data_IF_574101795942
#
_entry.id   IF_574101795942
#
_cell.length_a   1.000
_cell.length_b   1.000
_cell.length_c   1.000
_cell.angle_alpha   90.00
_cell.angle_beta   90.00
_cell.angle_gamma   90.00
#
_symmetry.space_group_name_H-M   'P 1'
#
loop_
_entity.id
_entity.type
_entity.pdbx_description
1 polymer ?
#
# COMPACT_ATOMS: atom_id res chain seq x y z
N UNK A 1 -15.05 38.50 6.77
CA UNK A 1 -14.35 37.89 6.35
C UNK A 1 -13.01 37.86 6.62
N UNK A 2 -12.65 36.37 6.81
CA UNK A 2 -11.06 36.63 6.63
C UNK A 2 -10.53 36.03 5.98
N UNK A 3 -9.47 36.39 4.69
CA UNK A 3 -9.19 36.18 3.77
C UNK A 3 -7.91 35.28 3.52
N UNK A 4 -7.44 33.97 3.31
CA UNK A 4 -6.53 33.01 3.27
C UNK A 4 -6.00 33.21 2.33
N UNK A 5 -4.61 32.38 2.31
CA UNK A 5 -3.91 32.59 0.78
C UNK A 5 -3.12 30.80 1.09
N UNK A 6 -3.55 30.33 -0.05
CA UNK A 6 -3.23 28.39 -0.10
C UNK A 6 -2.85 28.53 -2.04
N UNK A 7 -1.85 27.98 -2.04
CA UNK A 7 -1.41 28.09 -3.36
C UNK A 7 -1.29 28.95 -4.51
N UNK A 8 -1.18 30.21 -3.52
CA UNK A 8 -1.07 31.67 -4.29
C UNK A 8 -2.29 32.04 -4.81
N UNK A 9 -3.38 31.41 -4.45
CA UNK A 9 -4.67 31.97 -5.01
C UNK A 9 -5.39 32.36 -3.23
N UNK A 10 -5.84 33.92 -3.14
CA UNK A 10 -6.64 34.17 -2.46
C UNK A 10 -8.36 33.82 -1.99
N UNK A 11 -8.67 33.40 -1.04
CA UNK A 11 -9.84 32.97 -1.01
C UNK A 11 -10.49 33.83 0.10
N UNK A 12 -12.07 33.52 -0.09
CA UNK A 12 -12.77 34.59 0.62
C UNK A 12 -13.53 32.90 1.61
N UNK A 13 -13.21 32.76 3.28
CA UNK A 13 -13.30 31.78 3.80
C UNK A 13 -15.05 32.08 4.13
N UNK A 14 -15.61 30.54 3.91
CA UNK A 14 -17.07 30.51 4.66
C UNK A 14 -17.13 29.55 5.47
N UNK A 15 -17.94 29.82 6.10
CA UNK A 15 -17.93 28.92 7.77
C UNK A 15 -19.24 28.27 7.72
N UNK A 16 -19.63 27.01 8.36
CA UNK A 16 -20.73 26.36 8.19
C UNK A 16 -20.92 25.69 9.36
N UNK A 17 -21.91 26.51 10.56
CA UNK A 17 -21.86 25.44 11.76
C UNK A 17 -23.15 25.05 11.43
N UNK A 18 -24.29 25.08 10.80
CA UNK A 18 -25.39 24.40 10.41
C UNK A 18 -25.60 23.39 10.20
N UNK A 19 -26.21 21.97 10.75
CA UNK A 19 -26.39 20.90 10.48
C UNK A 19 -27.40 20.77 9.22
N UNK A 20 -27.02 19.20 8.50
CA UNK A 20 -28.05 18.84 7.38
C UNK A 20 -28.51 19.86 6.27
N UNK A 21 -27.51 21.04 6.02
CA UNK A 21 -27.75 21.69 5.26
C UNK A 21 -27.02 21.05 3.50
N UNK A 22 -27.27 21.75 2.64
CA UNK A 22 -27.12 21.53 1.22
C UNK A 22 -26.59 23.09 0.41
N UNK A 23 -25.24 23.01 0.83
CA UNK A 23 -24.80 23.86 -0.21
C UNK A 23 -23.74 23.73 -0.77
N UNK A 24 -23.79 24.96 -1.87
CA UNK A 24 -23.49 25.24 -3.38
C UNK A 24 -22.35 26.05 -3.49
N UNK A 25 -20.96 25.99 -4.05
CA UNK A 25 -19.99 26.72 -4.38
C UNK A 25 -20.49 27.52 -5.47
N UNK A 26 -19.27 28.61 -6.30
CA UNK A 26 -19.30 29.17 -6.93
C UNK A 26 -18.37 28.36 -8.68
N UNK A 27 -18.32 29.20 -9.66
CA UNK A 27 -17.08 28.12 -10.74
C UNK A 27 -16.00 28.91 -10.48
N UNK A 28 -15.54 29.39 -9.07
CA UNK A 28 -14.37 29.99 -8.75
C UNK A 28 -13.93 29.04 -7.74
N UNK A 29 -12.39 29.00 -7.13
CA UNK A 29 -11.99 29.04 -6.19
C UNK A 29 -12.59 29.04 -4.70
N UNK A 30 -13.15 28.41 -4.06
CA UNK A 30 -13.92 28.00 -3.01
C UNK A 30 -12.89 27.84 -1.64
N UNK A 31 -13.87 28.69 -0.78
CA UNK A 31 -12.94 28.16 1.05
C UNK A 31 -14.26 28.06 1.91
N UNK A 32 -14.56 26.66 2.29
CA UNK A 32 -14.93 26.08 3.27
C UNK A 32 -14.61 25.71 4.49
N UNK A 33 -15.01 25.82 5.88
CA UNK A 33 -14.75 25.16 6.70
C UNK A 33 -16.43 25.00 7.59
N UNK A 34 -16.35 23.59 7.18
CA UNK A 34 -17.36 23.06 8.01
C UNK A 34 -17.42 22.42 9.93
N UNK A 35 -18.59 22.47 10.27
CA UNK A 35 -18.32 22.26 11.43
C UNK A 35 -19.92 21.28 11.75
N UNK A 36 -20.85 22.04 10.83
CA UNK A 36 -21.38 21.23 11.40
C UNK A 36 -22.15 19.42 10.63
N UNK A 37 -22.87 18.83 11.42
CA UNK A 37 -23.06 17.44 10.44
C UNK A 37 -23.80 17.47 9.64
N UNK A 38 -24.17 16.45 8.97
CA UNK A 38 -25.12 15.33 7.79
C UNK A 38 -24.62 16.60 6.83
N UNK A 39 -23.78 17.27 6.08
CA UNK A 39 -23.82 18.80 5.26
C UNK A 39 -23.39 18.07 3.64
N UNK A 40 -24.26 18.41 3.00
CA UNK A 40 -23.74 18.01 1.78
C UNK A 40 -23.28 19.43 0.68
N UNK A 41 -21.90 19.14 0.33
CA UNK A 41 -21.49 20.55 -0.37
C UNK A 41 -21.26 20.03 -1.18
N UNK A 42 -21.56 20.63 -2.79
CA UNK A 42 -21.19 20.95 -3.83
C UNK A 42 -19.98 22.26 -4.80
N UNK A 43 -19.26 22.08 -4.50
CA UNK A 43 -18.16 23.35 -5.15
C UNK A 43 -18.07 23.96 -6.16
N UNK A 44 -18.48 22.65 -7.23
CA UNK A 44 -18.37 22.71 -8.58
C UNK A 44 -17.03 23.30 -9.36
N UNK A 45 -16.62 23.93 -10.03
CA UNK A 45 -15.42 24.15 -10.49
C UNK A 45 -14.41 24.81 -10.12
N UNK A 46 -13.08 25.27 -9.81
CA UNK A 46 -12.24 25.53 -9.33
C UNK A 46 -11.15 25.24 -8.55
N UNK A 47 -10.12 25.53 -8.19
CA UNK A 47 -8.66 24.83 -6.95
C UNK A 47 -10.12 25.24 -5.86
N UNK A 48 -10.64 24.40 -5.01
CA UNK A 48 -11.27 24.42 -3.94
C UNK A 48 -10.82 24.16 -2.76
N UNK A 49 -11.11 24.41 -1.41
CA UNK A 49 -10.38 24.30 -0.47
C UNK A 49 -11.52 23.97 1.00
N UNK A 50 -11.66 23.00 1.35
CA UNK A 50 -12.74 22.03 1.97
C UNK A 50 -12.01 21.29 3.50
N UNK A 51 -12.49 22.26 4.70
CA UNK A 51 -11.85 21.77 5.82
C UNK A 51 -13.88 21.48 6.71
N UNK A 52 -13.13 20.07 6.65
CA UNK A 52 -14.87 19.01 7.15
C UNK A 52 -14.33 18.40 9.05
N UNK A 53 -14.45 19.59 10.21
CA UNK A 53 -14.60 18.94 11.20
C UNK A 53 -12.81 19.33 11.82
N UNK A 54 -12.13 20.31 10.69
CA UNK A 54 -10.80 20.73 11.02
C UNK A 54 -10.82 22.29 11.24
N UNK A 55 -9.85 23.11 11.67
CA UNK A 55 -9.27 24.07 11.56
C UNK A 55 -7.86 24.32 11.10
N UNK A 56 -7.35 24.98 10.29
CA UNK A 56 -6.37 25.36 9.85
C UNK A 56 -4.86 26.16 11.10
N UNK A 57 -4.50 25.41 11.37
CA UNK A 57 -3.01 25.68 12.07
C UNK A 57 -2.37 26.50 11.48
N UNK A 58 -1.03 25.76 10.45
CA UNK A 58 0.24 26.52 9.83
C UNK A 58 -0.56 25.94 8.21
N UNK A 59 0.27 27.03 7.21
CA UNK A 59 0.46 26.44 5.94
C UNK A 59 1.91 26.65 5.56
N UNK A 60 2.06 25.40 5.24
CA UNK A 60 3.79 24.65 4.59
C UNK A 60 3.90 24.29 3.56
N UNK A 61 5.22 24.71 2.75
CA UNK A 61 5.69 24.24 2.01
C UNK A 61 6.34 23.03 1.81
N UNK A 62 5.61 22.10 1.01
CA UNK A 62 6.05 20.35 1.01
C UNK A 62 6.66 20.72 -0.26
N UNK A 63 8.17 19.36 0.20
CA UNK A 63 8.82 18.93 -1.18
C UNK A 63 9.37 17.43 -0.96
N UNK A 64 8.87 17.02 -1.85
CA UNK A 64 9.39 15.32 -1.98
C UNK A 64 9.65 15.18 -3.39
N UNK A 65 9.86 14.18 -3.41
CA UNK A 65 10.19 13.22 -4.83
C UNK A 65 9.03 13.53 -5.49
N UNK A 66 8.05 13.35 -5.42
CA UNK A 66 6.75 12.95 -5.70
C UNK A 66 5.53 13.92 -5.88
N UNK A 67 5.89 14.94 -5.26
CA UNK A 67 5.31 15.89 -5.21
C UNK A 67 5.76 17.46 -4.46
N UNK A 68 5.75 18.63 -5.02
CA UNK A 68 6.56 19.91 -4.30
C UNK A 68 4.79 20.67 -4.42
N UNK A 69 4.56 21.09 -3.40
CA UNK A 69 3.49 22.60 -3.22
C UNK A 69 3.17 23.02 -2.06
N UNK A 70 2.13 23.73 -1.84
CA UNK A 70 1.98 24.37 -0.40
C UNK A 70 1.14 22.84 0.24
N UNK A 71 0.67 22.72 1.35
CA UNK A 71 -0.19 21.70 2.18
C UNK A 71 -0.81 22.62 3.31
N UNK A 72 -1.87 22.31 3.81
CA UNK A 72 -2.47 22.66 5.25
C UNK A 72 -2.05 21.68 6.55
N UNK A 73 -1.56 22.42 7.39
CA UNK A 73 -1.77 21.40 8.70
C UNK A 73 -2.73 22.14 9.49
N UNK A 74 -3.73 20.87 9.67
CA UNK A 74 -4.94 21.14 10.54
C UNK A 74 -4.92 20.40 11.77
N UNK A 75 -5.59 21.01 12.44
CA UNK A 75 -6.11 20.08 13.91
C UNK A 75 -7.69 19.85 13.98
N UNK A 76 -8.05 19.16 14.84
CA UNK A 76 -9.25 18.70 15.46
C UNK A 76 -10.11 19.97 15.78
N UNK A 77 -11.46 20.46 15.40
CA UNK A 77 -12.24 20.85 15.92
C UNK A 77 -12.62 20.22 17.32
N UNK A 78 -12.58 20.80 19.20
CA UNK A 78 -13.18 20.51 20.10
C UNK A 78 -14.45 19.80 20.38
N UNK A 79 -15.51 19.66 19.11
CA UNK A 79 -16.72 19.08 19.22
C UNK A 79 -16.66 17.49 18.99
N UNK A 80 -17.26 16.58 19.61
CA UNK A 80 -17.90 15.56 19.64
C UNK A 80 -17.35 14.28 18.55
N UNK A 81 -16.47 13.64 18.45
CA UNK A 81 -15.88 13.70 17.54
C UNK A 81 -15.87 12.22 16.60
N UNK A 82 -17.11 11.81 16.74
CA UNK A 82 -17.82 10.12 16.77
C UNK A 82 -18.88 10.16 15.64
N UNK A 83 -19.61 11.05 15.02
CA UNK A 83 -20.57 11.45 14.31
C UNK A 83 -20.63 12.09 13.34
N UNK A 84 -19.37 12.68 13.00
CA UNK A 84 -19.33 13.58 12.04
C UNK A 84 -19.47 13.78 10.34
N UNK A 85 -20.80 13.68 9.76
CA UNK A 85 -21.13 13.03 8.74
C UNK A 85 -21.04 14.12 7.62
N UNK A 86 -20.52 14.21 6.13
CA UNK A 86 -20.41 14.95 5.32
C UNK A 86 -20.22 14.70 4.29
N UNK A 87 -20.55 14.69 3.11
CA UNK A 87 -20.49 14.57 1.10
C UNK A 87 -20.36 16.00 0.79
N UNK A 88 -18.82 15.66 -0.06
CA UNK A 88 -18.44 16.79 -0.64
C UNK A 88 -18.37 15.98 -2.24
N UNK A 89 -18.52 17.30 -3.05
CA UNK A 89 -18.32 17.05 -4.52
C UNK A 89 -17.61 18.27 -4.91
N UNK A 90 -16.66 18.29 -5.36
CA UNK A 90 -15.62 19.34 -5.60
C UNK A 90 -15.58 19.97 -7.43
N UNK A 91 -15.47 18.71 -8.13
CA UNK A 91 -15.72 19.10 -9.42
C UNK A 91 -14.53 18.93 -10.39
N UNK A 92 -14.22 20.01 -10.77
CA UNK A 92 -12.81 20.36 -11.67
C UNK A 92 -11.92 21.39 -11.11
N UNK A 93 -10.57 21.25 -10.91
CA UNK A 93 -9.58 21.90 -10.45
C UNK A 93 -8.87 20.95 -9.65
N UNK A 94 -7.88 22.04 -9.00
CA UNK A 94 -6.90 20.87 -7.93
C UNK A 94 -7.50 21.31 -6.38
N UNK A 95 -8.12 20.25 -5.90
CA UNK A 95 -8.91 20.55 -4.86
C UNK A 95 -8.48 20.46 -3.51
N UNK A 96 -8.36 20.68 -2.42
CA UNK A 96 -7.50 20.30 -1.22
C UNK A 96 -8.97 20.20 -0.30
N UNK A 97 -9.02 18.52 -0.29
CA UNK A 97 -10.22 18.36 1.16
C UNK A 97 -9.31 17.55 2.13
N UNK A 98 -9.40 18.40 4.03
CA UNK A 98 -8.74 17.59 5.15
C UNK A 98 -9.85 17.56 5.99
N UNK A 99 -10.04 16.25 6.16
CA UNK A 99 -11.19 15.23 6.80
C UNK A 99 -10.51 15.46 8.19
N UNK A 100 -11.40 15.57 9.24
CA UNK A 100 -11.34 15.39 10.66
C UNK A 100 -12.06 13.59 11.19
N UNK A 101 -12.10 13.08 12.41
CA UNK A 101 -12.61 11.75 12.22
C UNK A 101 -14.28 11.92 12.03
N UNK A 102 -14.43 10.65 11.47
CA UNK A 102 -16.09 10.84 10.61
C UNK A 102 -16.48 9.94 9.77
N UNK A 103 -17.74 10.18 9.56
CA UNK A 103 -17.88 8.66 8.18
C UNK A 103 -18.55 10.22 7.04
N UNK A 104 -17.46 9.59 5.71
CA UNK A 104 -17.53 10.69 5.15
C UNK A 104 -17.39 10.22 3.32
N UNK A 105 -18.42 10.74 2.45
CA UNK A 105 -18.36 10.58 1.22
C UNK A 105 -17.71 11.73 0.19
N UNK A 106 -16.71 11.52 -0.47
CA UNK A 106 -15.74 12.37 -1.01
C UNK A 106 -15.68 12.39 -2.40
N UNK A 107 -16.13 13.07 -3.41
CA UNK A 107 -15.99 12.80 -4.78
C UNK A 107 -14.77 14.52 -5.40
N UNK A 108 -14.00 13.92 -5.69
CA UNK A 108 -12.99 14.83 -5.79
C UNK A 108 -13.33 15.60 -7.22
N UNK A 109 -13.47 14.74 -8.21
CA UNK A 109 -13.47 14.48 -9.68
C UNK A 109 -12.02 15.24 -10.13
N UNK A 110 -11.57 15.86 -11.51
CA UNK A 110 -10.44 16.17 -12.30
C UNK A 110 -9.76 17.22 -11.63
N UNK A 111 -8.31 17.14 -11.58
CA UNK A 111 -7.41 17.97 -11.29
C UNK A 111 -6.56 17.14 -9.99
N UNK A 112 -5.30 18.17 -10.14
CA UNK A 112 -4.44 17.10 -9.04
C UNK A 112 -5.05 17.74 -7.40
N UNK A 113 -5.86 16.63 -6.87
CA UNK A 113 -6.07 17.00 -5.69
C UNK A 113 -5.75 16.21 -4.74
N UNK A 114 -6.16 16.77 -3.56
CA UNK A 114 -5.45 16.22 -1.77
C UNK A 114 -6.37 15.92 -1.23
N UNK A 115 -6.94 14.84 -0.99
CA UNK A 115 -7.38 14.37 0.55
C UNK A 115 -6.81 14.07 1.57
N UNK A 116 -6.47 15.06 2.42
CA UNK A 116 -6.13 14.69 3.80
C UNK A 116 -7.38 13.87 4.96
N UNK A 117 -6.78 12.84 5.35
CA UNK A 117 -8.18 11.79 6.17
C UNK A 117 -7.23 11.63 7.36
N UNK A 118 -7.19 12.38 8.52
CA UNK A 118 -6.94 12.18 9.55
C UNK A 118 -6.73 10.44 10.59
N UNK A 119 -8.60 9.45 9.97
CA UNK A 119 -9.19 8.72 10.09
C UNK A 119 -9.36 8.57 12.11
N UNK A 120 -9.71 7.46 12.29
CA UNK A 120 -10.20 7.48 13.82
C UNK A 120 -9.29 8.17 14.71
N UNK A 121 -10.18 8.12 15.89
CA UNK A 121 -10.08 8.31 17.43
C UNK A 121 -9.63 7.17 18.45
N UNK A 122 -8.15 7.61 18.30
CA UNK A 122 -7.81 6.78 19.69
C UNK A 122 -7.87 7.08 20.73
N UNK A 123 -8.70 5.85 21.52
CA UNK A 123 -8.51 6.40 23.29
C UNK A 123 -6.82 6.24 23.58
N UNK A 124 -6.82 7.11 24.15
CA UNK A 124 -5.78 7.51 25.34
C UNK A 124 -5.94 7.76 26.35
N UNK A 125 -4.90 7.20 27.19
CA UNK A 125 -4.26 6.78 28.44
C UNK A 125 -4.09 8.53 29.21
N UNK A 126 -4.16 8.54 30.46
CA UNK A 126 -3.61 10.28 31.36
C UNK A 126 -2.29 10.43 30.63
N UNK A 127 -1.44 9.23 30.15
CA UNK A 127 -0.09 9.66 29.63
C UNK A 127 0.11 9.79 28.42
N UNK A 128 -0.76 9.72 27.61
CA UNK A 128 -1.11 9.92 26.05
C UNK A 128 -0.94 8.56 25.54
N UNK A 129 -0.55 7.41 26.03
CA UNK A 129 -0.72 6.13 25.26
C UNK A 129 -2.02 5.40 25.00
N UNK A 130 -1.89 4.80 23.48
CA UNK A 130 -3.15 4.58 23.05
C UNK A 130 -3.53 2.84 23.70
N UNK A 131 -4.93 3.45 24.35
CA UNK A 131 -5.68 2.09 24.94
C UNK A 131 -6.31 1.40 24.58
N UNK A 132 -6.54 1.88 23.22
CA UNK A 132 -8.11 1.44 22.17
C UNK A 132 -8.25 2.27 20.90
N UNK A 133 -9.04 1.78 20.46
CA UNK A 133 -10.23 2.34 19.24
C UNK A 133 -11.67 3.12 19.68
N UNK A 134 -11.08 4.26 19.06
CA UNK A 134 -12.94 4.84 19.59
C UNK A 134 -13.88 3.64 18.40
N UNK A 135 -14.82 4.34 18.24
CA UNK A 135 -15.93 3.84 16.85
C UNK A 135 -15.10 4.14 15.55
N UNK A 136 -14.58 3.24 15.09
CA UNK A 136 -14.00 3.52 13.42
C UNK A 136 -14.66 3.95 12.51
N UNK A 137 -14.12 5.16 12.50
CA UNK A 137 -14.62 5.53 10.98
C UNK A 137 -15.08 5.28 9.62
N UNK A 138 -15.57 5.65 8.38
CA UNK A 138 -15.62 5.15 7.26
C UNK A 138 -15.38 6.09 6.35
N UNK A 139 -14.34 5.94 5.17
CA UNK A 139 -14.27 6.97 4.55
C UNK A 139 -14.80 6.45 2.86
N UNK A 140 -15.57 6.59 2.02
CA UNK A 140 -15.76 6.89 0.55
C UNK A 140 -15.17 8.00 -0.22
N UNK A 141 -13.95 7.80 -0.74
CA UNK A 141 -13.51 8.41 -1.66
C UNK A 141 -13.32 8.38 -3.58
N UNK A 142 -13.13 9.31 -4.25
CA UNK A 142 -13.08 9.22 -5.30
C UNK A 142 -12.55 10.03 -6.09
N UNK A 143 -11.23 10.19 -6.76
CA UNK A 143 -11.03 11.28 -7.55
C UNK A 143 -11.16 10.47 -9.28
N UNK A 144 -10.92 11.43 -10.19
CA UNK A 144 -11.06 11.45 -11.46
C UNK A 144 -9.78 11.39 -12.73
N UNK A 145 -9.49 12.48 -13.23
CA UNK A 145 -7.94 12.38 -14.24
C UNK A 145 -7.35 13.76 -13.30
N UNK A 146 -6.20 12.94 -13.19
CA UNK A 146 -4.81 13.87 -12.38
C UNK A 146 -4.30 13.35 -11.45
N UNK A 147 -3.16 13.67 -11.14
CA UNK A 147 -2.05 13.34 -10.59
C UNK A 147 -2.86 13.43 -8.67
N UNK A 148 -3.50 12.71 -8.38
CA UNK A 148 -4.02 12.98 -7.05
C UNK A 148 -3.15 11.94 -5.85
N UNK A 149 -3.58 12.94 -4.21
CA UNK A 149 -3.09 12.43 -3.38
C UNK A 149 -4.31 12.08 -1.81
N UNK A 150 -3.35 11.31 -1.80
CA UNK A 150 -4.19 10.56 -0.32
C UNK A 150 -3.30 10.37 0.97
N UNK A 151 -3.72 11.21 1.53
CA UNK A 151 -2.79 10.86 3.27
C UNK A 151 -4.15 10.57 3.94
N UNK A 152 -3.82 9.15 4.18
CA UNK A 152 -5.04 7.99 4.65
C UNK A 152 -4.31 7.67 6.33
N UNK A 153 -4.34 9.07 7.01
CA UNK A 153 -3.91 8.40 8.52
C UNK A 153 -4.82 7.71 9.15
N UNK A 154 -4.18 7.01 10.14
CA UNK A 154 -5.08 6.39 11.29
C UNK A 154 -5.69 5.23 11.37
N UNK A 155 -6.49 4.77 12.08
CA UNK A 155 -7.28 3.62 11.77
C UNK A 155 -8.46 3.92 11.38
N UNK A 156 -9.10 3.27 10.12
CA UNK A 156 -10.51 3.75 9.72
C UNK A 156 -10.61 2.76 8.36
N UNK A 157 -11.75 2.29 7.96
CA UNK A 157 -12.37 2.03 7.12
C UNK A 157 -12.71 2.26 5.42
N UNK A 158 -11.64 2.09 5.07
CA UNK A 158 -11.84 2.87 3.40
C UNK A 158 -11.91 1.98 2.92
N UNK A 159 -12.70 3.37 1.69
CA UNK A 159 -13.12 2.64 0.14
C UNK A 159 -12.51 3.44 -1.03
N UNK A 160 -11.58 3.50 -1.65
CA UNK A 160 -10.67 4.77 -2.38
C UNK A 160 -10.77 4.31 -3.76
N UNK A 161 -11.13 5.06 -4.96
CA UNK A 161 -10.85 5.07 -6.18
C UNK A 161 -10.44 6.68 -6.46
N UNK A 162 -8.75 6.37 -7.12
CA UNK A 162 -7.56 7.26 -7.13
C UNK A 162 -7.73 7.84 -8.86
N UNK A 163 -8.39 7.06 -9.63
CA UNK A 163 -8.77 6.97 -10.58
C UNK A 163 -7.24 7.00 -11.66
N UNK A 164 -7.54 8.15 -12.25
CA UNK A 164 -6.60 7.95 -13.78
C UNK A 164 -5.59 9.09 -12.83
N UNK A 165 -4.03 8.73 -13.78
CA UNK A 165 -3.34 9.42 -13.35
C UNK A 165 -2.10 8.78 -12.53
N UNK A 166 -1.25 9.73 -11.87
CA UNK A 166 0.24 8.94 -10.79
C UNK A 166 -0.21 9.29 -9.46
N UNK A 167 -1.12 8.42 -9.13
CA UNK A 167 -1.42 8.48 -7.79
C UNK A 167 -0.52 8.63 -6.66
N UNK A 168 -0.60 9.36 -5.58
CA UNK A 168 0.02 8.87 -4.27
C UNK A 168 -0.36 8.75 -3.30
N UNK A 169 -1.16 7.35 -2.40
CA UNK A 169 -1.55 7.40 -1.34
C UNK A 169 -0.85 6.46 -0.71
N UNK A 170 -0.75 7.34 0.84
CA UNK A 170 -0.26 7.03 2.40
C UNK A 170 -1.41 6.23 2.96
N UNK A 171 -1.46 4.73 3.33
CA UNK A 171 -2.02 4.24 3.69
C UNK A 171 -1.98 3.66 4.93
N UNK A 172 -3.17 4.71 5.97
CA UNK A 172 -3.08 4.03 7.50
C UNK A 172 -3.44 2.81 7.61
N UNK A 173 -3.91 2.75 8.86
CA UNK A 173 -4.69 1.23 9.32
C UNK A 173 -6.10 1.06 9.22
N UNK A 174 -7.01 -0.62 9.30
CA UNK A 174 -8.02 -0.33 9.23
C UNK A 174 -8.56 -1.00 7.66
N UNK A 175 -9.35 -1.52 7.76
CA UNK A 175 -9.92 -2.62 6.53
C UNK A 175 -10.29 -1.51 5.18
N UNK A 176 -9.58 -1.98 3.98
CA UNK A 176 -9.29 -0.76 2.80
C UNK A 176 -9.54 -1.82 1.61
N UNK A 177 -10.29 -0.71 0.79
CA UNK A 177 -10.47 -0.97 -0.60
C UNK A 177 -9.91 0.25 -1.41
N UNK A 178 -8.30 -0.54 -2.04
CA UNK A 178 -7.52 0.32 -3.03
C UNK A 178 -7.79 0.64 -4.34
N UNK A 179 -8.78 1.24 -5.14
CA UNK A 179 -8.15 1.32 -6.43
C UNK A 179 -7.61 2.34 -7.06
N UNK A 180 -6.14 2.24 -7.52
CA UNK A 180 -5.63 3.09 -8.69
C UNK A 180 -6.37 2.66 -10.28
N UNK A 181 -6.40 3.53 -10.96
CA UNK A 181 -6.37 3.24 -12.52
C UNK A 181 -5.45 3.55 -12.80
N UNK A 182 -5.31 3.83 -14.34
CA UNK A 182 -3.85 3.91 -15.01
C UNK A 182 -2.58 5.02 -14.73
N UNK A 183 -1.57 4.59 -14.53
CA UNK A 183 -0.66 5.75 -14.07
C UNK A 183 0.66 4.83 -13.58
N UNK A 184 1.61 5.67 -13.13
CA UNK A 184 2.40 5.27 -12.34
C UNK A 184 1.95 5.39 -10.75
N UNK A 185 1.72 4.34 -9.92
CA UNK A 185 1.07 5.12 -8.83
C UNK A 185 1.89 4.60 -7.76
N UNK A 186 2.05 5.07 -6.82
CA UNK A 186 2.56 4.75 -5.52
C UNK A 186 1.74 4.65 -4.36
N UNK A 187 1.70 3.51 -3.44
CA UNK A 187 0.52 3.13 -2.53
C UNK A 187 1.82 2.89 -1.45
N UNK A 188 1.74 3.05 -0.12
CA UNK A 188 2.79 3.07 1.08
C UNK A 188 2.27 3.10 2.52
N UNK A 189 2.75 2.24 3.12
CA UNK A 189 1.28 2.38 4.44
C UNK A 189 2.41 3.79 5.07
N UNK A 190 1.14 4.00 6.28
CA UNK A 190 1.80 5.44 7.43
C UNK A 190 2.36 4.73 8.95
N UNK A 191 3.21 5.04 8.83
CA UNK A 191 4.11 4.45 9.61
C UNK A 191 3.62 4.37 11.21
N UNK A 192 2.94 5.46 11.65
CA UNK A 192 2.66 5.38 13.28
C UNK A 192 1.74 4.68 13.17
N UNK A 193 0.90 3.78 12.45
CA UNK A 193 0.48 2.39 12.60
C UNK A 193 1.47 1.46 13.40
N UNK A 194 2.44 1.22 13.52
CA UNK A 194 3.82 0.08 13.43
C UNK A 194 3.17 0.07 15.19
N UNK A 195 3.66 1.16 15.80
CA UNK A 195 3.80 1.26 17.44
C UNK A 195 2.47 0.57 17.59
N UNK A 196 1.37 1.25 17.68
CA UNK A 196 0.04 0.94 17.56
C UNK A 196 -0.18 -0.35 17.97
N UNK A 197 -0.06 -1.35 16.81
CA UNK A 197 -0.41 -2.50 16.23
C UNK A 197 0.37 -3.59 17.30
N UNK A 198 1.60 -3.19 17.67
CA UNK A 198 2.54 -4.28 18.29
C UNK A 198 2.17 -3.87 19.61
N UNK A 199 2.02 -3.09 20.33
CA UNK A 199 1.98 -2.16 21.82
C UNK A 199 0.27 -2.51 22.44
N UNK A 200 -0.81 -2.49 21.89
CA UNK A 200 -2.00 -2.13 21.54
C UNK A 200 -3.22 -3.52 21.77
N UNK A 201 -2.55 -4.39 20.68
CA UNK A 201 -3.48 -5.47 20.52
C UNK A 201 -4.31 -5.26 19.92
N UNK A 202 -4.40 -4.32 18.71
CA UNK A 202 -5.33 -4.25 17.45
C UNK A 202 -5.47 -5.28 16.92
N UNK A 203 -6.98 -4.77 17.02
CA UNK A 203 -7.42 -5.67 15.66
C UNK A 203 -6.97 -5.95 14.46
N UNK A 204 -6.65 -6.88 13.74
CA UNK A 204 -6.30 -7.28 12.62
C UNK A 204 -7.16 -6.70 11.73
N UNK A 205 -6.76 -6.46 10.61
CA UNK A 205 -7.32 -5.78 9.06
C UNK A 205 -7.36 -6.05 7.97
N UNK A 206 -7.97 -5.93 7.24
CA UNK A 206 -8.06 -6.76 5.74
C UNK A 206 -7.58 -5.46 4.64
N UNK A 207 -6.71 -5.79 3.89
CA UNK A 207 -6.87 -4.54 2.25
C UNK A 207 -6.49 -5.43 1.41
N UNK A 208 -7.47 -4.65 -0.05
CA UNK A 208 -7.34 -5.16 -1.24
C UNK A 208 -6.88 -3.74 -1.81
N UNK A 209 -5.69 -3.75 -2.91
CA UNK A 209 -4.95 -3.15 -3.13
C UNK A 209 -4.90 -3.71 -4.91
N UNK A 210 -5.70 -2.70 -5.74
CA UNK A 210 -5.40 -3.15 -7.03
C UNK A 210 -4.86 -1.57 -7.72
N UNK A 211 -3.86 -1.81 -8.24
CA UNK A 211 -3.00 -1.02 -8.74
C UNK A 211 -3.10 -1.23 -10.40
N UNK A 212 -3.87 -0.44 -11.04
CA UNK A 212 -3.96 -0.50 -12.63
C UNK A 212 -2.80 -0.66 -13.75
N UNK A 213 -2.57 -0.78 -15.24
CA UNK A 213 -1.64 -0.32 -15.60
C UNK A 213 -1.07 1.16 -15.30
N UNK A 214 0.26 0.60 -15.44
CA UNK A 214 1.83 1.47 -15.31
C UNK A 214 3.15 0.97 -14.52
N UNK A 215 3.76 1.44 -14.63
CA UNK A 215 4.80 0.89 -13.21
C UNK A 215 4.48 1.26 -12.21
N UNK A 216 4.15 0.97 -11.21
CA UNK A 216 3.63 0.94 -9.84
C UNK A 216 4.59 0.66 -8.41
N UNK A 217 4.36 1.35 -7.79
CA UNK A 217 5.26 1.02 -6.59
C UNK A 217 4.66 0.98 -5.21
N UNK A 218 3.90 -0.29 -4.50
CA UNK A 218 3.03 -0.95 -3.54
C UNK A 218 4.26 -1.33 -2.13
N UNK A 219 4.45 -0.42 -1.36
CA UNK A 219 5.54 -0.99 0.00
C UNK A 219 4.02 -0.89 1.25
N UNK A 220 3.39 -1.53 1.51
CA UNK A 220 2.59 -2.01 2.44
C UNK A 220 2.69 -3.04 4.14
N UNK A 221 2.27 -2.78 4.94
CA UNK A 221 2.71 -3.73 6.11
C UNK A 221 0.85 -4.23 6.52
N UNK A 222 1.23 -5.58 6.05
CA UNK A 222 -0.33 -6.38 5.82
C UNK A 222 0.13 -6.59 7.65
N UNK A 223 -1.35 -6.74 8.45
CA UNK A 223 -1.83 -7.37 9.45
C UNK A 223 -2.25 -8.59 9.63
N UNK A 224 -3.61 -8.57 8.85
CA UNK A 224 -4.71 -9.71 8.59
C UNK A 224 -4.13 -10.07 6.86
N UNK A 225 -5.40 -10.18 6.30
CA UNK A 225 -4.91 -10.74 4.93
C UNK A 225 -4.67 -9.53 4.27
N UNK A 226 -3.75 -9.31 3.41
CA UNK A 226 -3.89 -8.49 2.25
C UNK A 226 -3.58 -8.80 0.61
N UNK A 227 -4.89 -8.22 -0.35
CA UNK A 227 -3.97 -9.19 -1.56
C UNK A 227 -4.16 -7.46 -2.44
N UNK A 228 -2.86 -7.97 -3.47
CA UNK A 228 -2.47 -7.22 -4.17
C UNK A 228 -2.62 -7.71 -5.52
N UNK A 229 -3.04 -6.68 -6.43
CA UNK A 229 -3.44 -6.47 -7.55
C UNK A 229 -2.49 -5.63 -8.57
N UNK A 230 -1.42 -5.87 -9.48
CA UNK A 230 -1.08 -4.96 -10.56
C UNK A 230 -1.65 -5.28 -12.04
N UNK A 231 -1.73 -4.46 -12.93
CA UNK A 231 -2.10 -4.74 -14.22
C UNK A 231 -0.72 -4.55 -15.06
N UNK A 232 -0.70 -4.15 -16.32
CA UNK A 232 0.68 -4.27 -17.06
C UNK A 232 1.41 -3.12 -17.04
N UNK A 233 2.90 -3.25 -16.86
CA UNK A 233 3.89 -2.72 -16.51
C UNK A 233 4.95 -3.12 -15.40
N UNK A 234 6.35 -2.75 -15.21
CA UNK A 234 7.08 -3.12 -14.56
C UNK A 234 6.63 -2.39 -12.70
N UNK A 235 6.30 -3.27 -12.01
CA UNK A 235 5.96 -3.13 -10.78
C UNK A 235 6.89 -3.53 -9.80
N UNK A 236 6.37 -2.61 -8.77
CA UNK A 236 7.35 -2.77 -7.54
C UNK A 236 6.81 -2.90 -6.32
N UNK A 237 6.81 -4.22 -5.72
CA UNK A 237 5.78 -4.71 -4.51
C UNK A 237 6.61 -4.96 -3.43
N UNK A 238 6.22 -4.49 -2.00
CA UNK A 238 6.89 -4.78 -0.95
C UNK A 238 5.45 -5.27 0.17
N UNK A 239 5.68 -6.44 0.33
CA UNK A 239 4.64 -6.24 1.81
C UNK A 239 5.51 -7.12 2.73
N UNK A 240 5.47 -6.41 3.79
CA UNK A 240 6.37 -6.44 4.95
C UNK A 240 5.55 -6.49 6.13
N UNK A 241 4.66 -8.14 6.58
CA UNK A 241 3.44 -8.67 7.54
C UNK A 241 4.55 -8.30 9.19
N UNK A 242 3.35 -8.74 9.92
CA UNK A 242 3.94 -9.62 11.43
C UNK A 242 3.60 -10.99 11.19
N UNK A 243 4.89 -11.45 12.12
CA UNK A 243 5.44 -13.07 11.66
C UNK A 243 3.47 -13.63 12.19
N UNK A 244 3.25 -14.61 11.59
CA UNK A 244 2.24 -15.49 11.98
C UNK A 244 0.77 -14.74 12.28
N UNK A 245 0.85 -13.40 11.85
CA UNK A 245 -0.17 -13.11 12.15
C UNK A 245 -0.84 -12.56 10.28
N UNK A 246 0.02 -12.28 9.12
CA UNK A 246 -0.27 -11.53 7.93
C UNK A 246 -0.02 -12.59 7.48
N UNK A 247 -1.16 -12.66 6.22
CA UNK A 247 -1.27 -13.21 5.06
C UNK A 247 -1.22 -12.49 3.91
N UNK A 248 -0.44 -12.71 2.74
CA UNK A 248 -0.68 -11.72 1.28
C UNK A 248 -0.91 -12.69 0.19
N UNK A 249 -1.83 -11.82 -0.84
CA UNK A 249 -2.04 -12.39 -2.26
C UNK A 249 -1.90 -11.68 -3.28
N UNK A 250 -0.38 -12.20 -3.81
CA UNK A 250 -0.31 -10.50 -4.79
C UNK A 250 -0.31 -11.67 -5.98
N UNK A 251 -1.06 -10.69 -7.28
CA UNK A 251 -0.95 -11.37 -8.25
C UNK A 251 -0.77 -9.78 -9.17
N UNK A 252 0.40 -10.17 -9.72
CA UNK A 252 0.75 -8.99 -10.69
C UNK A 252 0.76 -9.07 -11.93
N UNK A 253 0.68 -8.49 -12.86
CA UNK A 253 0.18 -8.56 -14.00
C UNK A 253 1.45 -8.83 -15.01
N UNK A 254 1.53 -8.70 -16.17
CA UNK A 254 2.71 -8.39 -17.14
C UNK A 254 3.58 -7.62 -17.12
N UNK A 255 4.72 -7.95 -17.04
CA UNK A 255 5.78 -7.24 -16.61
C UNK A 255 6.57 -7.84 -16.20
N UNK A 256 8.20 -6.82 -16.08
CA UNK A 256 9.41 -7.57 -15.39
C UNK A 256 9.18 -7.10 -13.73
N UNK A 257 8.22 -7.59 -12.94
CA UNK A 257 8.17 -7.25 -11.64
C UNK A 257 9.18 -7.97 -11.01
N UNK A 258 9.59 -6.74 -9.78
CA UNK A 258 9.58 -6.85 -8.61
C UNK A 258 8.63 -6.63 -7.37
N UNK A 259 8.66 -8.30 -6.40
CA UNK A 259 7.86 -8.79 -5.69
C UNK A 259 8.88 -9.22 -4.37
N UNK A 260 8.80 -8.55 -3.22
CA UNK A 260 9.11 -8.79 -1.81
C UNK A 260 8.21 -9.10 -1.10
N UNK A 261 7.93 -10.23 -0.17
CA UNK A 261 7.52 -10.68 1.01
C UNK A 261 8.22 -10.57 1.85
N UNK A 262 7.99 -10.66 3.16
CA UNK A 262 8.55 -11.12 4.42
C UNK A 262 8.06 -11.34 5.53
N UNK A 263 8.01 -12.13 6.21
CA UNK A 263 7.25 -12.35 7.53
C UNK A 263 5.20 -12.61 7.26
N UNK A 264 4.89 -12.91 5.96
CA UNK A 264 3.77 -13.26 5.56
C UNK A 264 3.96 -14.76 4.97
N UNK A 265 2.47 -15.71 5.25
CA UNK A 265 2.10 -16.48 4.77
C UNK A 265 1.51 -16.45 2.79
N UNK A 266 2.28 -16.15 1.74
CA UNK A 266 2.52 -15.66 0.56
C UNK A 266 1.64 -16.35 -0.48
N UNK A 267 0.55 -15.94 -1.31
CA UNK A 267 0.35 -16.45 -1.88
C UNK A 267 1.00 -15.31 -3.71
N UNK A 268 1.55 -16.03 -4.50
CA UNK A 268 2.49 -15.07 -5.33
C UNK A 268 1.93 -15.84 -6.53
N UNK A 269 1.56 -14.93 -7.71
CA UNK A 269 1.51 -14.43 -8.98
C UNK A 269 2.06 -13.61 -9.58
N UNK A 270 3.38 -13.87 -10.37
CA UNK A 270 3.87 -12.61 -10.96
C UNK A 270 3.67 -12.37 -12.18
N UNK A 271 2.22 -13.21 -13.38
CA UNK A 271 2.35 -13.06 -14.44
C UNK A 271 3.42 -13.19 -15.61
N UNK A 272 3.41 -13.25 -16.79
CA UNK A 272 4.53 -13.21 -17.76
C UNK A 272 5.72 -11.44 -17.39
N UNK A 273 6.74 -12.44 -18.30
CA UNK A 273 7.90 -11.48 -18.15
C UNK A 273 9.08 -12.10 -17.09
N UNK A 274 10.57 -11.23 -17.33
CA UNK A 274 11.50 -11.71 -16.30
C UNK A 274 11.14 -10.87 -14.84
N UNK A 275 10.54 -11.66 -14.31
CA UNK A 275 10.52 -11.56 -12.71
C UNK A 275 11.45 -11.37 -11.78
N UNK A 276 11.81 -10.51 -10.87
CA UNK A 276 12.13 -11.25 -9.74
C UNK A 276 11.50 -11.11 -8.14
N UNK A 277 11.39 -12.45 -7.80
CA UNK A 277 10.77 -12.34 -6.54
C UNK A 277 11.73 -12.97 -5.14
N UNK A 278 11.88 -11.85 -4.15
CA UNK A 278 12.25 -12.30 -2.77
C UNK A 278 10.70 -13.32 -2.16
N UNK A 279 10.87 -14.02 -1.85
CA UNK A 279 10.35 -14.94 -0.82
C UNK A 279 10.82 -15.14 0.58
N UNK A 280 10.16 -14.29 1.46
CA UNK A 280 11.06 -14.17 2.67
C UNK A 280 10.49 -15.21 3.68
N UNK A 281 10.17 -14.79 5.04
CA UNK A 281 9.71 -15.36 6.15
C UNK A 281 8.31 -16.18 5.75
N UNK A 282 8.02 -17.34 6.03
CA UNK A 282 6.48 -17.45 5.71
C UNK A 282 6.26 -18.75 4.73
N UNK A 283 5.22 -19.48 4.86
CA UNK A 283 4.70 -20.49 3.73
C UNK A 283 4.21 -19.88 2.96
N UNK A 284 5.34 -20.20 2.22
CA UNK A 284 5.13 -19.11 0.86
C UNK A 284 4.05 -20.22 -0.84
N UNK A 285 3.61 -19.84 -1.02
CA UNK A 285 2.92 -20.22 -3.00
C UNK A 285 3.46 -19.47 -3.88
N UNK A 286 3.86 -20.09 -5.16
CA UNK A 286 4.82 -18.78 -5.95
C UNK A 286 4.77 -19.69 -6.90
N UNK A 287 4.12 -18.91 -8.48
CA UNK A 287 3.55 -19.17 -9.09
C UNK A 287 4.19 -17.94 -10.06
N UNK A 288 5.26 -18.64 -11.45
CA UNK A 288 5.35 -17.82 -11.76
C UNK A 288 5.32 -18.07 -13.53
N UNK A 289 4.94 -16.91 -14.29
CA UNK A 289 4.58 -17.01 -15.51
C UNK A 289 5.65 -17.18 -16.57
N UNK A 290 5.40 -17.10 -17.81
CA UNK A 290 7.08 -16.81 -19.01
C UNK A 290 7.85 -16.26 -18.71
N UNK A 291 9.15 -16.26 -18.87
CA UNK A 291 9.85 -15.34 -18.77
C UNK A 291 11.13 -16.14 -18.03
N UNK A 292 12.55 -15.63 -18.22
CA UNK A 292 13.58 -15.76 -17.22
C UNK A 292 13.49 -15.12 -15.75
N UNK A 293 12.57 -15.55 -14.98
CA UNK A 293 12.35 -15.14 -13.66
C UNK A 293 13.62 -15.41 -12.77
N UNK A 294 13.63 -15.20 -11.45
CA UNK A 294 14.42 -15.41 -10.19
C UNK A 294 13.59 -15.00 -9.00
N UNK A 295 13.78 -16.51 -8.55
CA UNK A 295 13.06 -17.19 -7.23
C UNK A 295 13.80 -16.96 -6.16
N UNK A 296 14.35 -15.98 -5.03
CA UNK A 296 15.02 -15.98 -3.75
C UNK A 296 14.61 -16.60 -2.71
N UNK A 297 14.44 -17.49 -2.13
CA UNK A 297 14.14 -18.03 -1.20
C UNK A 297 15.19 -17.93 0.27
N UNK A 298 16.51 -17.67 0.03
CA UNK A 298 17.45 -17.23 0.82
C UNK A 298 17.29 -15.96 1.54
N UNK A 299 16.58 -14.91 1.19
CA UNK A 299 16.48 -13.11 1.22
C UNK A 299 17.54 -12.89 0.58
N UNK A 300 17.79 -11.63 1.68
CA UNK A 300 19.37 -11.01 1.15
C UNK A 300 18.15 -9.07 1.86
N UNK A 301 19.38 -8.25 1.46
CA UNK A 301 18.80 -6.81 1.51
C UNK A 301 18.47 -6.41 -0.24
N UNK A 302 17.26 -5.08 -0.35
CA UNK A 302 16.69 -5.14 -1.67
C UNK A 302 17.32 -3.63 -0.82
N UNK A 303 17.62 -2.86 -2.06
CA UNK A 303 17.14 -1.41 -2.20
C UNK A 303 15.72 -1.34 -3.03
N UNK A 304 15.26 -0.18 -2.34
CA UNK A 304 13.78 0.52 -3.32
C UNK A 304 13.98 1.44 -3.76
N UNK A 305 12.97 1.58 -5.28
CA UNK A 305 12.80 2.56 -6.05
C UNK A 305 12.92 3.78 -5.67
N UNK A 306 12.86 4.86 -6.42
CA UNK A 306 12.61 6.25 -6.60
C UNK A 306 10.96 6.15 -6.65
N UNK A 307 9.97 5.85 -6.05
CA UNK A 307 9.63 7.47 -4.88
C UNK A 307 10.39 6.54 -3.31
N UNK A 308 9.70 5.35 -3.74
CA UNK A 308 9.50 4.35 -2.26
C UNK A 308 11.01 4.99 -1.34
N UNK A 309 12.42 4.60 -1.94
CA UNK A 309 13.64 4.85 -1.30
C UNK A 309 13.33 6.21 -0.70
N UNK A 310 12.80 7.11 -0.70
CA UNK A 310 12.82 8.56 -0.40
C UNK A 310 12.28 8.69 0.57
N UNK A 311 11.12 7.29 0.95
CA UNK A 311 10.18 7.19 2.39
C UNK A 311 10.57 6.62 3.45
N UNK A 312 11.86 7.69 3.54
CA UNK A 312 12.51 6.59 5.17
C UNK A 312 12.25 6.88 6.00
N UNK A 313 10.83 6.80 6.82
CA UNK A 313 9.92 6.50 7.88
C UNK A 313 9.26 5.38 7.82
N UNK A 314 8.75 4.66 6.81
CA UNK A 314 8.09 3.10 6.89
C UNK A 314 9.64 2.13 6.29
N UNK A 315 10.07 2.26 5.14
CA UNK A 315 11.69 1.30 4.90
C UNK A 315 12.62 2.66 4.57
N UNK A 316 13.67 2.43 4.99
CA UNK A 316 15.12 2.98 4.72
C UNK A 316 15.03 2.65 3.08
N UNK A 317 16.00 3.37 2.71
CA UNK A 317 16.75 3.05 1.36
C UNK A 317 16.87 1.58 0.68
N UNK A 318 16.30 0.34 1.71
CA UNK A 318 16.06 -0.74 1.20
C UNK A 318 15.81 -1.43 2.65
N UNK A 319 15.30 -2.78 1.88
CA UNK A 319 14.61 -3.76 2.90
C UNK A 319 15.00 -4.72 3.31
N UNK A 320 15.60 -5.62 4.36
CA UNK A 320 16.24 -6.60 5.03
C UNK A 320 15.17 -8.33 4.80
N UNK A 321 14.99 -8.52 3.60
CA UNK A 321 14.62 -10.31 3.52
C UNK A 321 14.95 -11.06 4.30
N UNK A 322 14.42 -11.31 4.88
CA UNK A 322 15.03 -12.98 5.63
C UNK A 322 14.02 -14.52 5.08
N UNK A 323 14.75 -14.91 4.24
CA UNK A 323 14.46 -16.46 3.56
C UNK A 323 14.21 -17.43 4.89
N UNK A 324 13.73 -18.39 4.57
CA UNK A 324 12.94 -19.19 5.53
C UNK A 324 11.26 -20.35 4.82
N UNK A 325 10.50 -20.70 5.89
CA UNK A 325 9.67 -21.19 4.94
C UNK A 325 9.47 -22.61 4.25
N UNK A 326 8.32 -22.66 4.60
CA UNK A 326 8.16 -24.00 3.69
C UNK A 326 7.33 -23.64 2.08
N UNK A 327 8.31 -23.66 1.28
CA UNK A 327 7.51 -22.97 0.01
C UNK A 327 7.27 -23.83 -1.31
N UNK A 328 6.24 -23.62 -1.71
CA UNK A 328 5.81 -24.15 -2.96
C UNK A 328 6.11 -23.20 -4.16
N UNK A 329 7.10 -23.81 -5.19
CA UNK A 329 7.50 -23.08 -6.05
C UNK A 329 6.93 -23.46 -7.53
N UNK A 330 6.04 -22.93 -8.12
CA UNK A 330 5.70 -23.82 -9.64
C UNK A 330 6.27 -22.46 -10.69
N UNK A 331 7.22 -23.20 -11.49
CA UNK A 331 8.11 -22.58 -12.88
C UNK A 331 7.23 -22.69 -13.67
N UNK A 332 7.39 -21.79 -14.67
CA UNK A 332 6.41 -21.56 -15.87
C UNK A 332 7.35 -21.21 -17.45
N UNK A 333 6.95 -21.23 -18.18
CA UNK A 333 7.81 -21.43 -19.84
C UNK A 333 9.32 -20.07 -19.14
N UNK A 334 10.44 -20.88 -19.90
CA UNK A 334 11.70 -20.02 -19.92
C UNK A 334 12.77 -20.69 -19.17
N UNK A 335 13.61 -19.87 -18.72
CA UNK A 335 15.21 -19.93 -18.17
C UNK A 335 14.82 -19.74 -16.74
N UNK A 336 14.69 -20.56 -15.69
CA UNK A 336 13.95 -20.07 -14.64
C UNK A 336 15.42 -20.07 -13.04
N UNK A 337 15.40 -19.37 -12.48
CA UNK A 337 16.35 -19.29 -11.47
C UNK A 337 15.78 -19.87 -10.42
N UNK A 338 16.16 -21.07 -8.93
CA UNK A 338 15.64 -20.85 -7.72
C UNK A 338 16.57 -20.65 -7.11
N UNK A 339 16.98 -20.04 -6.18
CA UNK A 339 17.92 -19.04 -5.07
C UNK A 339 17.26 -20.13 -4.05
N UNK A 340 18.43 -21.00 -3.33
CA UNK A 340 18.05 -21.63 -1.42
C UNK A 340 18.62 -21.47 -0.69
N UNK A 341 17.71 -20.82 0.63
CA UNK A 341 18.32 -20.39 1.45
C UNK A 341 19.13 -21.97 2.64
N UNK A 342 19.69 -21.00 3.88
CA UNK A 342 20.61 -22.46 4.39
C UNK A 342 18.75 -22.82 5.71
N UNK A 343 17.74 -22.02 5.62
CA UNK A 343 16.91 -22.32 6.55
C UNK A 343 15.60 -22.53 5.35
N UNK A 344 14.06 -23.21 6.14
CA UNK A 344 13.15 -23.44 5.36
C UNK A 344 13.57 -25.03 4.41
N UNK A 345 12.59 -24.87 3.76
CA UNK A 345 12.29 -26.08 2.70
C UNK A 345 11.43 -25.46 1.37
N UNK A 346 12.04 -25.88 0.17
CA UNK A 346 11.13 -25.71 -1.10
C UNK A 346 10.79 -26.83 -1.85
N UNK A 347 9.28 -26.80 -2.36
CA UNK A 347 8.82 -27.54 -3.12
C UNK A 347 9.03 -26.88 -4.95
N UNK A 348 9.71 -27.56 -5.42
CA UNK A 348 10.26 -26.71 -6.68
C UNK A 348 9.23 -27.57 -7.80
N UNK A 349 8.24 -27.29 -8.55
CA UNK A 349 7.12 -28.19 -9.48
C UNK A 349 8.08 -27.36 -11.01
N UNK A 350 7.29 -28.70 -11.93
CA UNK A 350 7.93 -27.67 -13.21
C UNK A 350 9.22 -27.53 -13.29
N UNK A 351 10.15 -27.84 -13.04
CA UNK A 351 11.57 -27.40 -13.22
C UNK A 351 11.99 -28.33 -14.45
N UNK A 352 12.71 -28.27 -14.98
CA UNK A 352 12.99 -28.29 -16.50
C UNK A 352 14.75 -28.42 -16.95
N UNK A 353 15.32 -28.38 -18.13
CA UNK A 353 16.72 -28.67 -18.27
C UNK A 353 17.00 -27.34 -18.74
N UNK A 354 16.61 -26.33 -18.99
CA UNK A 354 16.63 -24.91 -19.11
C UNK A 354 17.09 -24.29 -17.84
N UNK A 355 16.41 -24.92 -16.58
CA UNK A 355 16.41 -23.69 -15.53
C UNK A 355 17.66 -23.86 -14.39
N UNK A 356 17.64 -23.11 -13.59
CA UNK A 356 18.98 -23.15 -12.70
C UNK A 356 18.37 -23.24 -11.27
N UNK A 357 19.13 -23.79 -10.19
CA UNK A 357 19.50 -24.17 -8.80
C UNK A 357 20.60 -23.27 -8.32
N UNK A 358 20.02 -22.37 -7.64
CA UNK A 358 21.41 -21.74 -6.61
C UNK A 358 21.22 -21.97 -5.62
N UNK A 359 22.36 -22.99 -4.65
CA UNK A 359 22.68 -23.45 -3.44
C UNK A 359 24.29 -23.36 -3.27
N UNK A 360 24.41 -21.91 -3.87
CA UNK A 360 26.11 -21.21 -3.22
C UNK A 360 26.05 -21.49 -1.90
N UNK A 361 27.15 -21.93 -1.55
CA UNK A 361 27.55 -21.72 -0.09
C UNK A 361 26.91 -22.76 1.07
N UNK A 362 25.61 -23.25 0.44
CA UNK A 362 25.20 -24.83 1.18
C UNK A 362 25.64 -26.12 1.62
N UNK A 363 26.78 -26.38 0.44
CA UNK A 363 27.57 -27.42 0.11
C UNK A 363 25.88 -28.92 0.11
N UNK A 364 25.57 -28.53 -0.60
CA UNK A 364 24.27 -29.50 -1.09
C UNK A 364 24.42 -30.37 -2.14
N UNK A 365 23.86 -31.26 -1.78
CA UNK A 365 24.27 -33.11 -2.39
C UNK A 365 22.24 -33.32 -2.76
N UNK A 366 22.30 -33.98 -3.75
CA UNK A 366 21.09 -34.48 -4.96
C UNK A 366 20.61 -35.89 -4.47
N UNK A 367 19.93 -36.32 -4.45
CA UNK A 367 19.58 -37.85 -3.97
C UNK A 367 18.44 -38.39 -4.77
N UNK A 368 17.98 -39.08 -5.77
CA UNK A 368 16.80 -39.49 -6.46
C UNK A 368 16.06 -40.35 -5.13
N UNK A 369 14.77 -39.87 -5.63
CA UNK A 369 13.91 -40.59 -4.67
C UNK A 369 12.36 -40.86 -5.72
N UNK A 370 12.21 -41.93 -6.39
CA UNK A 370 11.34 -42.35 -7.19
C UNK A 370 11.40 -41.33 -8.01
N UNK A 371 10.26 -40.39 -8.54
CA UNK A 371 10.47 -39.72 -9.79
C UNK A 371 10.77 -38.25 -9.25
N UNK A 372 11.44 -37.92 -8.05
CA UNK A 372 11.96 -36.75 -7.36
C UNK A 372 13.18 -36.71 -7.18
N UNK A 373 13.91 -35.27 -7.43
CA UNK A 373 14.91 -35.71 -6.65
C UNK A 373 15.30 -34.40 -5.71
N UNK A 374 15.68 -35.15 -4.21
CA UNK A 374 15.93 -34.41 -2.71
C UNK A 374 16.85 -34.05 -3.09
N UNK A 375 17.17 -32.41 -2.53
CA UNK A 375 18.10 -31.44 -1.88
C UNK A 375 18.30 -31.29 -0.62
N UNK A 376 20.16 -31.82 -0.12
CA UNK A 376 19.98 -31.83 0.50
C UNK A 376 21.77 -30.88 1.41
N UNK A 377 21.68 -30.55 2.84
CA UNK A 377 22.50 -29.95 3.46
C UNK A 377 23.23 -30.37 4.45
N UNK A 378 24.15 -31.37 4.79
CA UNK A 378 25.00 -30.96 6.19
C UNK A 378 23.88 -32.10 6.86
N UNK A 379 22.95 -33.19 6.58
CA UNK A 379 21.96 -33.70 7.66
C UNK A 379 20.30 -33.04 7.14
N UNK A 380 20.28 -31.85 6.81
CA UNK A 380 18.91 -31.79 6.61
C UNK A 380 18.26 -31.47 5.07
N UNK A 381 17.03 -31.49 4.66
CA UNK A 381 16.50 -31.31 3.42
C UNK A 381 16.43 -30.06 3.22
N UNK A 382 16.83 -29.50 1.96
CA UNK A 382 16.55 -27.71 1.53
C UNK A 382 15.28 -27.94 0.84
N UNK A 383 15.25 -28.67 -0.13
CA UNK A 383 13.90 -28.71 -0.98
C UNK A 383 13.97 -29.96 -2.16
N UNK A 384 12.91 -30.24 -2.51
CA UNK A 384 12.88 -31.46 -3.95
C UNK A 384 12.58 -30.70 -4.62
N UNK A 385 12.94 -31.31 -5.82
CA UNK A 385 12.79 -30.53 -7.20
C UNK A 385 11.52 -32.23 -7.77
N UNK A 386 10.52 -31.73 -8.04
CA UNK A 386 9.31 -32.64 -7.58
C UNK A 386 9.38 -33.20 -9.24
N UNK A 387 9.02 -34.32 -9.76
CA UNK A 387 9.09 -34.20 -10.92
C UNK A 387 10.40 -34.81 -11.94
N UNK A 388 11.31 -34.07 -11.72
CA UNK A 388 12.52 -33.93 -12.25
C UNK A 388 13.58 -34.78 -11.44
N UNK A 389 14.56 -35.58 -12.04
CA UNK A 389 15.37 -36.45 -12.05
C UNK A 389 16.65 -36.63 -13.09
N UNK A 390 16.37 -35.22 -14.32
CA UNK A 390 17.78 -34.90 -14.91
C UNK A 390 18.82 -34.03 -14.40
N UNK A 391 20.06 -33.86 -14.87
CA UNK A 391 20.64 -33.30 -14.38
C UNK A 391 20.11 -31.82 -14.06
N UNK A 392 20.95 -31.40 -13.19
CA UNK A 392 20.67 -29.85 -12.39
C UNK A 392 21.57 -28.80 -12.69
N UNK A 393 21.47 -28.15 -12.99
CA UNK A 393 22.57 -26.69 -13.54
C UNK A 393 22.69 -26.09 -12.62
N UNK A 394 24.13 -25.81 -12.05
CA UNK A 394 24.05 -24.87 -10.70
C UNK A 394 24.70 -23.93 -11.42
N UNK A 395 24.28 -22.60 -10.41
CA UNK A 395 24.99 -21.07 -11.27
C UNK A 395 25.05 -20.53 -9.27
#
# INVERSE_FOLDING_TARGET
MTNQIFRGITYAQQLIQDTNQRINGTNNSDWFVVEGNNNILNTRDGNDVILLGRKVDLTLNFESSIFSGEILQTSSLPCQTNDFEAIVYTGTGDDYVSLGAGNHTIRLGSGNNFLDDYGGNYLLDADNHIIGLAAIPKLVASAGAGDDIFSLSGFANRTIDAGKGNNLIFLGAGDARIRTGSGNDVITSEVSILTYIFDSGSPSYDQSIIAGDGDNQIAVVPYGETTIRTGDGQDFIVAVGIPGLSSTKIYAGDGNDTIITNDTNSMIQSGSGDNLIFAGSGDDTIRVGSGNNVINLKGGTVCLPQPLSQDTKLFDSSVEVKGGGNDNVYLGEGTDTVILGSSGFAIIYNFTCSDRLNVSGLNASFTRIGNDTLINSCGASLGILKGYTGSVDLV
#
